data_IF_146464392248
#
_entry.id   IF_146464392248
#
_cell.length_a   1.000
_cell.length_b   1.000
_cell.length_c   1.000
_cell.angle_alpha   90.00
_cell.angle_beta   90.00
_cell.angle_gamma   90.00
#
_symmetry.space_group_name_H-M   'P 1'
#
loop_
_entity.id
_entity.type
_entity.pdbx_description
1 polymer ?
#
# COMPACT_ATOMS: atom_id res chain seq x y z
N UNK A 1 -9.41 42.35 -30.83
CA UNK A 1 -8.45 41.22 -31.90
C UNK A 1 -7.41 41.19 -31.39
N UNK A 2 -6.66 40.09 -31.01
CA UNK A 2 -5.12 39.81 -30.16
C UNK A 2 -4.37 40.69 -31.08
N UNK A 3 -3.71 41.29 -30.30
CA UNK A 3 -2.19 42.15 -30.96
C UNK A 3 -1.01 41.09 -30.87
N UNK A 4 -0.38 40.90 -32.45
CA UNK A 4 0.76 40.30 -32.59
C UNK A 4 1.51 40.61 -31.72
N UNK A 5 2.96 39.71 -30.61
CA UNK A 5 3.83 40.36 -30.14
C UNK A 5 5.06 40.52 -31.34
N UNK A 6 5.10 42.08 -30.29
CA UNK A 6 6.04 43.18 -30.96
C UNK A 6 7.57 43.32 -29.86
N UNK A 7 8.21 43.61 -29.99
CA UNK A 7 9.79 43.74 -29.50
C UNK A 7 9.72 45.06 -29.65
N UNK A 8 9.32 45.95 -28.76
CA UNK A 8 9.48 47.25 -28.19
C UNK A 8 10.05 47.82 -27.36
N UNK A 9 10.51 48.62 -26.62
CA UNK A 9 10.68 49.16 -25.47
C UNK A 9 9.75 49.63 -25.16
N UNK A 10 8.50 49.92 -25.09
CA UNK A 10 7.55 50.33 -24.75
C UNK A 10 5.95 49.42 -24.62
N UNK A 11 6.48 48.42 -24.96
CA UNK A 11 5.30 47.33 -24.98
C UNK A 11 6.06 46.04 -24.61
N UNK A 12 4.85 45.31 -22.85
CA UNK A 12 5.51 44.10 -23.23
C UNK A 12 4.60 43.25 -23.38
N UNK A 13 4.87 42.56 -24.24
CA UNK A 13 4.25 41.16 -25.19
C UNK A 13 3.85 40.14 -23.37
N UNK A 14 2.60 39.93 -22.95
CA UNK A 14 2.22 39.22 -22.02
C UNK A 14 1.66 37.78 -23.06
N UNK A 15 2.42 36.50 -22.31
CA UNK A 15 1.46 35.41 -22.81
C UNK A 15 0.15 34.95 -22.12
N UNK A 16 -0.88 35.08 -22.30
CA UNK A 16 -1.69 34.98 -21.78
C UNK A 16 -1.50 33.12 -21.47
N UNK A 17 -1.43 32.85 -20.11
CA UNK A 17 -1.35 31.67 -20.03
C UNK A 17 -3.01 30.98 -20.05
N UNK A 18 -3.54 30.04 -20.23
CA UNK A 18 -5.01 29.89 -20.07
C UNK A 18 -4.83 29.62 -18.37
N UNK A 19 -6.16 29.91 -17.82
CA UNK A 19 -6.38 30.21 -16.97
C UNK A 19 -7.36 28.65 -16.35
N UNK A 20 -6.78 28.96 -15.18
CA UNK A 20 -8.11 27.19 -14.34
C UNK A 20 -9.06 27.50 -15.22
N UNK A 21 -9.96 26.49 -15.03
CA UNK A 21 -11.34 26.81 -14.91
C UNK A 21 -11.69 25.44 -13.53
N UNK A 22 -12.40 26.17 -12.94
CA UNK A 22 -13.48 25.30 -11.77
C UNK A 22 -14.05 24.20 -12.43
N UNK A 23 -13.23 22.84 -12.19
CA UNK A 23 -13.96 21.67 -12.41
C UNK A 23 -14.75 20.87 -11.65
N UNK A 24 -14.80 20.53 -10.45
CA UNK A 24 -15.87 20.18 -9.19
C UNK A 24 -15.38 20.66 -7.92
N UNK A 25 -16.10 19.89 -7.02
CA UNK A 25 -15.15 20.32 -5.28
C UNK A 25 -15.37 18.58 -5.30
N UNK A 26 -14.18 18.50 -4.45
CA UNK A 26 -13.99 17.22 -4.00
C UNK A 26 -13.80 17.07 -2.52
N UNK A 27 -14.72 16.80 -1.36
CA UNK A 27 -14.55 16.97 -0.10
C UNK A 27 -14.23 18.12 0.29
N UNK A 28 -14.26 18.51 1.85
CA UNK A 28 -14.05 19.28 2.42
C UNK A 28 -13.00 19.75 3.19
N UNK A 29 -11.99 19.11 2.86
CA UNK A 29 -10.38 18.87 3.14
C UNK A 29 -9.33 19.73 2.12
N UNK A 30 -8.43 19.75 2.61
CA UNK A 30 -7.70 20.20 1.68
C UNK A 30 -6.87 19.07 0.61
N UNK A 31 -6.70 19.60 -0.52
CA UNK A 31 -6.45 18.47 -1.25
C UNK A 31 -4.55 18.40 -1.52
N UNK A 32 -5.05 17.02 -1.15
CA UNK A 32 -2.82 16.59 -0.67
C UNK A 32 -2.44 15.84 -2.05
N UNK A 33 -3.40 15.58 -2.70
CA UNK A 33 -2.87 14.42 -4.13
C UNK A 33 -3.81 14.35 -4.92
N UNK A 34 -3.52 14.53 -6.30
CA UNK A 34 -4.54 14.37 -7.55
C UNK A 34 -3.67 13.26 -8.26
N UNK A 35 -4.42 12.40 -8.87
CA UNK A 35 -3.54 11.60 -9.20
C UNK A 35 -4.41 10.65 -10.35
N UNK A 36 -4.17 10.47 -11.50
CA UNK A 36 -4.85 9.21 -12.87
C UNK A 36 -3.54 8.49 -13.15
N UNK A 37 -4.00 7.74 -13.81
CA UNK A 37 -3.03 6.24 -14.43
C UNK A 37 -4.01 5.59 -15.72
N UNK A 38 -3.81 6.61 -17.06
CA UNK A 38 -4.56 5.78 -18.18
C UNK A 38 -4.36 4.73 -17.88
N UNK A 39 -5.48 3.98 -18.92
CA UNK A 39 -5.37 2.53 -18.93
C UNK A 39 -6.10 1.72 -17.83
N UNK A 40 -6.48 2.35 -16.85
CA UNK A 40 -6.92 1.87 -15.58
C UNK A 40 -7.33 2.72 -14.90
N UNK A 41 -8.63 2.17 -13.98
CA UNK A 41 -9.53 2.61 -13.50
C UNK A 41 -11.02 3.03 -14.35
N UNK A 42 -11.43 3.39 -15.47
CA UNK A 42 -11.89 4.05 -16.62
C UNK A 42 -11.32 5.49 -16.62
N UNK A 43 -9.47 5.44 -16.44
CA UNK A 43 -9.12 6.62 -16.43
C UNK A 43 -9.76 7.75 -15.62
N UNK A 44 -10.44 7.63 -14.73
CA UNK A 44 -10.53 8.19 -13.34
C UNK A 44 -9.95 9.05 -12.47
N UNK A 45 -10.21 9.98 -12.04
CA UNK A 45 -8.68 10.63 -11.28
C UNK A 45 -9.41 10.13 -10.05
N UNK A 46 -7.99 9.78 -8.94
CA UNK A 46 -7.84 9.61 -7.37
C UNK A 46 -7.45 10.75 -6.72
N UNK A 47 -7.97 11.17 -6.17
CA UNK A 47 -7.73 12.57 -5.35
C UNK A 47 -8.35 12.47 -3.69
N UNK A 48 -7.11 12.82 -2.93
CA UNK A 48 -7.10 12.80 -1.63
C UNK A 48 -7.39 14.16 -1.05
N UNK A 49 -8.79 14.03 -0.31
CA UNK A 49 -8.98 15.17 0.29
C UNK A 49 -8.96 15.56 1.93
N UNK A 50 -7.83 16.33 2.70
CA UNK A 50 -7.70 15.98 3.83
C UNK A 50 -7.33 14.08 3.85
N UNK A 51 -8.16 12.87 4.89
CA UNK A 51 -8.47 12.02 5.42
C UNK A 51 -8.79 11.21 4.35
N UNK A 52 -9.54 11.50 3.06
CA UNK A 52 -10.32 10.72 2.24
C UNK A 52 -10.01 10.75 1.28
N UNK A 53 -9.80 9.40 0.65
CA UNK A 53 -9.60 8.71 -0.57
C UNK A 53 -11.18 9.09 -1.67
N UNK A 54 -10.80 10.07 -2.41
CA UNK A 54 -12.07 10.26 -3.69
C UNK A 54 -11.51 9.74 -5.34
N UNK A 55 -12.67 9.40 -5.96
CA UNK A 55 -12.81 8.93 -7.04
C UNK A 55 -13.70 9.63 -7.73
N UNK A 56 -13.06 10.30 -8.69
CA UNK A 56 -13.56 11.64 -9.68
C UNK A 56 -13.58 11.20 -11.00
N UNK A 57 -14.97 10.76 -11.36
CA UNK A 57 -15.61 10.57 -12.64
C UNK A 57 -15.42 11.55 -14.11
N UNK A 58 -15.17 11.00 -15.52
CA UNK A 58 -15.04 12.23 -16.26
C UNK A 58 -15.85 13.18 -16.60
N UNK A 59 -17.51 13.12 -15.79
CA UNK A 59 -18.54 13.73 -15.90
C UNK A 59 -17.78 15.05 -14.24
N UNK A 60 -16.92 14.84 -13.67
CA UNK A 60 -16.89 15.56 -12.74
C UNK A 60 -17.94 15.31 -11.51
N UNK A 61 -18.39 14.15 -11.14
CA UNK A 61 -18.49 13.45 -10.11
C UNK A 61 -17.79 12.86 -9.08
N UNK A 62 -17.53 13.33 -8.01
CA UNK A 62 -16.81 13.00 -6.80
C UNK A 62 -17.54 11.74 -5.84
N UNK A 63 -16.94 10.98 -5.73
CA UNK A 63 -17.41 9.73 -4.85
C UNK A 63 -16.46 9.28 -3.72
N UNK A 64 -16.72 9.54 -2.75
CA UNK A 64 -15.39 8.80 -1.71
C UNK A 64 -15.34 7.47 -1.43
N UNK A 65 -14.24 6.84 -1.68
CA UNK A 65 -14.20 5.65 -1.44
C UNK A 65 -13.90 5.17 -0.19
N UNK A 66 -13.00 6.37 0.47
CA UNK A 66 -12.78 5.45 2.15
C UNK A 66 -12.14 6.30 3.08
N UNK A 67 -12.02 6.36 4.32
CA UNK A 67 -10.84 6.86 4.88
C UNK A 67 -9.56 6.68 4.75
N UNK A 68 -7.95 7.22 4.53
CA UNK A 68 -7.03 6.45 4.36
C UNK A 68 -5.69 6.73 5.64
N UNK A 69 -6.36 7.33 6.38
CA UNK A 69 -5.84 7.98 7.74
C UNK A 69 -6.22 8.58 8.77
N UNK A 70 -6.35 8.41 10.19
CA UNK A 70 -7.00 9.26 11.29
C UNK A 70 -6.25 10.68 11.17
N UNK A 71 -5.00 11.01 11.12
CA UNK A 71 -3.93 12.74 11.07
C UNK A 71 -3.67 12.25 9.68
N UNK A 72 -3.23 13.58 9.73
CA UNK A 72 -2.27 14.09 8.47
C UNK A 72 -0.69 13.63 8.89
N UNK A 73 -0.19 12.84 8.13
CA UNK A 73 1.26 12.47 8.57
C UNK A 73 2.00 13.15 7.93
N UNK A 74 1.99 12.57 6.41
CA UNK A 74 3.07 13.31 5.43
C UNK A 74 2.48 14.09 3.97
N UNK A 75 2.68 14.23 2.76
CA UNK A 75 2.38 13.84 1.40
C UNK A 75 1.74 12.92 1.15
N UNK A 76 0.77 12.81 0.27
CA UNK A 76 0.32 11.35 -0.51
C UNK A 76 1.12 11.52 -1.55
N UNK A 77 1.75 9.40 -1.90
CA UNK A 77 2.22 9.28 -3.41
C UNK A 77 1.15 8.02 -3.17
N UNK A 78 0.96 8.15 -4.81
CA UNK A 78 -0.16 7.18 -5.60
C UNK A 78 0.76 6.37 -6.40
N UNK A 79 0.63 5.09 -6.38
CA UNK A 79 1.05 4.30 -7.98
C UNK A 79 -0.23 3.37 -8.22
N UNK A 80 -0.62 2.83 -9.83
CA UNK A 80 -1.19 1.88 -9.93
C UNK A 80 -0.75 0.95 -10.85
N UNK A 81 -1.24 0.13 -10.73
CA UNK A 81 -1.06 -1.11 -11.44
C UNK A 81 -1.98 -1.54 -12.19
N UNK A 82 -1.64 -2.61 -13.70
CA UNK A 82 -2.70 -2.34 -14.53
C UNK A 82 -3.64 -4.27 -14.18
N UNK A 83 -4.46 -4.45 -14.42
CA UNK A 83 -4.76 -6.18 -14.09
C UNK A 83 -3.75 -6.98 -15.19
N UNK A 84 -3.96 -7.78 -14.44
CA UNK A 84 -2.77 -9.07 -14.92
C UNK A 84 -3.70 -10.66 -14.54
N UNK A 85 -4.10 -10.79 -15.98
CA UNK A 85 -4.91 -11.97 -15.64
C UNK A 85 -5.84 -12.18 -15.07
N UNK A 86 -7.00 -12.87 -13.97
CA UNK A 86 -7.57 -12.63 -13.11
C UNK A 86 -7.48 -11.94 -11.74
N UNK A 87 -6.13 -10.90 -11.81
CA UNK A 87 -5.85 -10.12 -10.70
C UNK A 87 -6.19 -8.87 -11.68
N UNK A 88 -7.35 -8.05 -10.77
CA UNK A 88 -7.51 -6.49 -11.22
C UNK A 88 -6.53 -5.51 -10.66
N UNK A 89 -6.88 -3.93 -11.06
CA UNK A 89 -6.03 -3.10 -10.84
C UNK A 89 -6.14 -3.02 -9.49
N UNK A 90 -4.72 -2.30 -9.34
CA UNK A 90 -4.60 -1.88 -8.01
C UNK A 90 -4.01 -0.33 -7.84
N UNK A 91 -4.88 0.49 -7.03
CA UNK A 91 -3.54 2.00 -6.49
C UNK A 91 -3.15 1.50 -5.04
N UNK A 92 -2.36 2.06 -4.71
CA UNK A 92 -1.41 1.85 -3.86
C UNK A 92 -1.33 3.44 -3.34
N UNK A 93 -1.51 3.86 -2.08
CA UNK A 93 -1.45 4.71 -1.47
C UNK A 93 -0.83 4.64 -0.57
N UNK A 94 0.53 5.99 -0.10
CA UNK A 94 0.95 6.26 0.94
C UNK A 94 1.30 7.67 1.45
N UNK A 95 0.89 7.71 2.66
CA UNK A 95 0.78 9.05 2.61
C UNK A 95 1.63 9.54 4.36
N UNK A 96 2.53 8.49 4.65
CA UNK A 96 3.58 8.59 5.53
C UNK A 96 2.96 7.83 6.97
N UNK A 97 1.73 7.71 6.89
CA UNK A 97 1.27 6.03 7.53
C UNK A 97 0.68 4.56 7.25
N UNK A 98 -0.40 4.26 7.28
CA UNK A 98 -0.40 2.96 6.76
C UNK A 98 -0.54 2.84 5.35
N UNK A 99 0.15 2.11 4.40
CA UNK A 99 0.14 1.72 3.26
C UNK A 99 -1.54 0.77 3.15
N UNK A 100 -1.97 1.85 1.84
CA UNK A 100 -3.32 1.46 1.25
C UNK A 100 -3.21 0.97 0.02
N UNK A 101 -4.24 -0.34 -0.33
CA UNK A 101 -4.23 -0.49 -2.14
C UNK A 101 -5.83 -0.35 -2.13
N UNK A 102 -6.49 0.08 -3.33
CA UNK A 102 -7.86 0.36 -3.52
C UNK A 102 -7.78 -1.01 -4.99
N UNK A 103 -8.91 -1.33 -4.84
CA UNK A 103 -9.29 -1.97 -6.11
C UNK A 103 -11.16 -1.67 -6.29
N UNK A 104 -11.55 -2.31 -8.03
CA UNK A 104 -12.88 -1.94 -8.38
C UNK A 104 -13.03 -3.57 -7.90
N UNK A 105 -12.80 -4.54 -7.66
CA UNK A 105 -13.28 -6.02 -8.00
C UNK A 105 -12.79 -6.70 -6.90
N UNK A 106 -13.16 -6.63 -5.81
CA UNK A 106 -12.40 -6.48 -3.93
C UNK A 106 -12.40 -8.36 -4.36
N UNK A 107 -12.29 -8.73 -2.79
CA UNK A 107 -12.16 -10.19 -2.69
C UNK A 107 -13.67 -10.55 -2.01
N UNK A 108 -14.26 -11.72 -2.12
CA UNK A 108 -15.32 -11.92 -0.98
C UNK A 108 -14.50 -12.24 0.43
N UNK A 109 -15.28 -12.08 1.47
CA UNK A 109 -15.06 -12.05 2.92
C UNK A 109 -16.00 -12.69 3.51
N UNK A 110 -15.70 -13.36 4.64
CA UNK A 110 -16.59 -13.59 6.36
C UNK A 110 -15.87 -12.92 7.22
N UNK A 111 -16.90 -12.42 8.35
CA UNK A 111 -16.21 -11.95 9.66
C UNK A 111 -16.81 -13.22 10.30
N UNK A 112 -16.09 -14.23 11.22
CA UNK A 112 -16.39 -14.93 12.09
C UNK A 112 -16.46 -14.08 13.95
N UNK A 113 -17.71 -13.44 14.25
CA UNK A 113 -17.98 -13.11 15.61
C UNK A 113 -18.05 -14.02 16.68
N UNK A 114 -17.31 -14.04 17.45
CA UNK A 114 -17.28 -14.84 18.91
C UNK A 114 -18.52 -13.98 20.09
N UNK A 115 -19.80 -14.22 20.37
CA UNK A 115 -20.52 -13.59 21.14
C UNK A 115 -20.53 -14.05 22.41
N UNK A 116 -19.56 -14.96 22.87
CA UNK A 116 -18.90 -15.84 24.10
C UNK A 116 -18.56 -15.97 24.18
N UNK A 117 -17.36 -16.79 25.17
CA UNK A 117 -16.79 -17.88 25.43
C UNK A 117 -16.38 -18.83 24.39
N UNK A 118 -15.56 -18.83 23.71
CA UNK A 118 -15.85 -20.22 22.53
C UNK A 118 -15.87 -21.59 23.28
N UNK A 119 -17.35 -22.51 23.13
CA UNK A 119 -16.98 -23.69 23.86
C UNK A 119 -15.89 -24.94 23.19
N UNK A 120 -15.43 -25.98 24.10
CA UNK A 120 -14.76 -26.71 23.89
C UNK A 120 -15.43 -27.56 22.89
N UNK A 121 -14.93 -28.31 21.63
CA UNK A 121 -15.18 -28.92 20.87
C UNK A 121 -16.48 -28.48 19.88
N UNK A 122 -16.95 -26.65 19.82
CA UNK A 122 -17.13 -26.22 18.86
C UNK A 122 -16.47 -26.45 17.53
N UNK A 123 -17.51 -26.41 16.46
CA UNK A 123 -16.52 -26.83 15.03
C UNK A 123 -17.32 -25.57 14.16
N UNK A 124 -16.44 -24.92 13.19
CA UNK A 124 -16.41 -24.15 12.65
C UNK A 124 -16.41 -25.06 10.56
N UNK A 125 -16.53 -24.56 10.07
CA UNK A 125 -16.40 -24.76 8.39
C UNK A 125 -16.32 -23.58 7.63
N UNK A 126 -15.07 -23.95 6.69
CA UNK A 126 -14.84 -22.83 5.96
C UNK A 126 -14.74 -23.55 4.18
N UNK A 127 -15.53 -23.50 3.46
CA UNK A 127 -15.31 -23.99 2.41
C UNK A 127 -15.01 -25.59 2.16
N UNK A 128 -15.93 -26.28 3.11
CA UNK A 128 -15.39 -27.68 3.59
C UNK A 128 -14.45 -28.21 4.26
N UNK A 129 -13.81 -27.22 4.55
CA UNK A 129 -13.10 -27.99 5.25
C UNK A 129 -13.03 -27.57 7.25
N UNK A 130 -12.53 -28.40 7.77
CA UNK A 130 -13.68 -27.96 9.48
C UNK A 130 -12.47 -28.11 10.29
N UNK A 131 -12.89 -26.57 11.33
CA UNK A 131 -11.43 -26.97 12.50
C UNK A 131 -12.45 -26.93 13.71
N UNK A 132 -12.02 -27.63 14.48
CA UNK A 132 -12.80 -28.00 16.03
C UNK A 132 -11.90 -27.61 17.18
N UNK A 133 -12.59 -26.57 17.88
CA UNK A 133 -11.71 -26.21 19.50
C UNK A 133 -11.56 -27.53 20.01
N UNK A 134 -10.41 -27.41 20.69
CA UNK A 134 -10.25 -27.95 21.66
C UNK A 134 -9.54 -28.12 23.12
N UNK A 135 -9.93 -28.37 24.08
CA UNK A 135 -8.82 -28.14 25.36
C UNK A 135 -7.95 -29.28 25.95
N UNK A 136 -8.24 -30.29 25.02
CA UNK A 136 -7.51 -31.59 24.99
C UNK A 136 -5.78 -31.32 23.91
N UNK A 137 -5.27 -32.37 23.61
CA UNK A 137 -4.46 -32.40 22.80
C UNK A 137 -4.69 -32.67 21.48
N UNK A 138 -4.12 -31.27 20.49
CA UNK A 138 -4.47 -30.87 19.41
C UNK A 138 -4.04 -31.82 18.11
N UNK A 139 -3.46 -33.15 18.52
CA UNK A 139 -3.03 -34.28 17.45
C UNK A 139 -4.09 -35.56 17.87
N UNK A 140 -5.01 -35.36 19.11
CA UNK A 140 -5.61 -36.56 19.14
C UNK A 140 -6.69 -36.90 17.78
N UNK A 141 -6.60 -38.52 18.08
CA UNK A 141 -7.86 -38.54 17.05
C UNK A 141 -7.31 -38.93 15.38
N UNK A 142 -6.25 -38.48 15.13
CA UNK A 142 -5.76 -38.52 13.58
C UNK A 142 -6.42 -37.34 12.65
N UNK A 143 -6.67 -35.74 13.12
CA UNK A 143 -6.95 -34.93 12.40
C UNK A 143 -6.63 -34.88 10.76
N UNK A 144 -7.96 -34.25 10.02
CA UNK A 144 -7.54 -34.22 8.76
C UNK A 144 -8.19 -33.17 8.05
N UNK A 145 -9.12 -32.35 8.76
CA UNK A 145 -9.66 -31.37 8.14
C UNK A 145 -11.09 -31.77 7.34
N UNK A 146 -11.58 -32.98 7.52
CA UNK A 146 -13.24 -33.20 6.79
C UNK A 146 -14.16 -33.41 8.27
N UNK A 147 -15.46 -33.17 8.30
CA UNK A 147 -16.59 -33.09 8.76
C UNK A 147 -16.51 -34.65 10.35
N UNK A 148 -16.04 -35.42 9.52
CA UNK A 148 -15.43 -36.75 10.58
C UNK A 148 -14.67 -36.19 11.28
N UNK A 149 -13.43 -35.98 11.49
CA UNK A 149 -12.13 -36.06 11.84
C UNK A 149 -11.58 -34.19 11.39
N UNK A 150 -12.12 -33.24 11.86
CA UNK A 150 -11.52 -31.82 11.73
C UNK A 150 -10.27 -31.35 12.20
N UNK A 151 -9.65 -30.59 11.57
CA UNK A 151 -8.67 -30.55 11.97
C UNK A 151 -8.72 -29.59 14.06
N UNK A 152 -7.96 -30.01 14.61
CA UNK A 152 -8.17 -28.87 16.23
C UNK A 152 -6.89 -27.94 16.30
N UNK A 153 -7.77 -26.82 17.08
CA UNK A 153 -7.31 -25.87 17.52
C UNK A 153 -7.31 -25.91 18.81
N UNK A 154 -5.97 -25.29 19.29
CA UNK A 154 -5.79 -25.59 20.66
C UNK A 154 -6.77 -23.87 21.20
N UNK A 155 -8.10 -24.28 22.25
CA UNK A 155 -9.18 -23.08 22.77
C UNK A 155 -8.25 -22.52 24.25
N UNK A 156 -8.32 -21.59 24.63
CA UNK A 156 -7.84 -20.61 25.65
C UNK A 156 -9.40 -20.69 26.50
N UNK A 157 -9.31 -21.23 27.51
CA UNK A 157 -10.95 -20.68 28.43
C UNK A 157 -10.51 -19.68 29.18
N UNK A 158 -9.77 -18.65 28.91
CA UNK A 158 -9.81 -17.17 29.51
C UNK A 158 -10.77 -15.95 29.11
N UNK A 159 -10.23 -16.53 27.75
CA UNK A 159 -10.99 -15.74 26.13
C UNK A 159 -10.69 -16.02 25.46
N UNK A 160 -10.86 -15.49 23.96
CA UNK A 160 -11.32 -15.94 22.42
C UNK A 160 -10.08 -15.36 21.92
N UNK A 161 -9.00 -14.93 22.46
CA UNK A 161 -8.26 -13.88 21.76
C UNK A 161 -7.27 -14.66 21.20
N UNK A 162 -6.53 -15.79 21.83
CA UNK A 162 -5.66 -17.03 21.82
C UNK A 162 -6.22 -18.02 20.97
N UNK A 163 -8.16 -18.17 21.49
CA UNK A 163 -8.24 -19.29 20.30
C UNK A 163 -8.44 -19.06 18.62
N UNK A 164 -8.83 -17.86 18.30
CA UNK A 164 -8.96 -16.86 17.49
C UNK A 164 -7.80 -17.16 16.75
N UNK A 165 -6.68 -16.26 17.33
CA UNK A 165 -5.65 -16.30 17.46
C UNK A 165 -4.76 -17.49 16.77
N UNK A 166 -4.91 -18.86 17.36
CA UNK A 166 -4.80 -19.86 17.10
C UNK A 166 -5.47 -20.36 16.00
N UNK A 167 -6.83 -20.11 15.51
CA UNK A 167 -7.44 -20.22 14.45
C UNK A 167 -6.77 -19.96 13.10
N UNK A 168 -6.98 -18.61 13.11
CA UNK A 168 -6.00 -17.87 12.43
C UNK A 168 -4.71 -18.84 11.67
N UNK A 169 -3.97 -18.82 12.74
CA UNK A 169 -3.05 -19.64 12.47
C UNK A 169 -2.95 -20.93 11.57
N UNK A 170 -3.98 -21.68 12.03
CA UNK A 170 -4.55 -23.17 11.53
C UNK A 170 -4.77 -23.01 10.16
N UNK A 171 -5.51 -21.69 9.88
CA UNK A 171 -6.04 -21.32 8.20
C UNK A 171 -4.72 -21.02 7.44
N UNK A 172 -3.64 -20.27 8.14
CA UNK A 172 -2.70 -19.76 7.23
C UNK A 172 -1.29 -20.43 7.76
N UNK A 173 -1.39 -22.08 7.80
CA UNK A 173 -0.11 -22.38 8.39
C UNK A 173 0.83 -21.83 9.07
N UNK A 174 0.62 -20.53 9.81
CA UNK A 174 1.44 -20.14 10.44
C UNK A 174 1.38 -20.09 12.15
N UNK A 175 2.71 -19.58 13.05
CA UNK A 175 2.36 -20.30 14.29
C UNK A 175 3.30 -21.66 14.56
N UNK A 176 2.77 -22.29 15.87
CA UNK A 176 3.49 -23.48 15.89
C UNK A 176 2.87 -24.87 16.58
N UNK A 177 2.65 -25.83 14.84
CA UNK A 177 2.04 -26.57 14.76
C UNK A 177 2.24 -28.21 15.77
N UNK A 178 1.10 -28.79 16.53
CA UNK A 178 1.21 -29.91 17.54
C UNK A 178 1.04 -28.71 18.54
N UNK A 179 0.64 -27.43 18.89
CA UNK A 179 0.47 -26.83 19.84
C UNK A 179 -0.89 -25.90 19.75
N UNK A 180 -0.33 -24.99 18.77
CA UNK A 180 -1.64 -23.87 18.46
C UNK A 180 -2.95 -24.40 17.65
N UNK A 181 -2.68 -25.51 17.16
CA UNK A 181 -3.67 -26.53 15.99
C UNK A 181 -2.43 -27.74 15.74
N UNK A 182 -3.64 -28.65 14.94
CA UNK A 182 -2.73 -30.05 15.12
C UNK A 182 -1.62 -29.87 13.92
N UNK A 183 -0.28 -30.94 14.59
CA UNK A 183 0.63 -30.86 13.41
C UNK A 183 0.68 -31.49 12.38
N UNK A 184 -0.66 -31.98 11.88
CA UNK A 184 -0.98 -32.87 10.37
C UNK A 184 -1.55 -31.92 9.46
N UNK A 185 -1.83 -30.15 10.03
CA UNK A 185 -2.57 -29.46 9.13
C UNK A 185 -1.80 -29.16 7.97
N UNK A 186 -2.77 -28.80 6.69
CA UNK A 186 -2.41 -28.02 5.78
C UNK A 186 -2.45 -26.89 5.39
N UNK A 187 -1.97 -25.74 4.90
CA UNK A 187 -2.60 -24.53 4.47
C UNK A 187 -4.20 -24.44 4.06
N UNK A 188 -5.02 -23.94 4.03
CA UNK A 188 -6.56 -23.95 3.37
C UNK A 188 -6.58 -23.32 2.33
N UNK A 189 -6.92 -24.29 1.10
CA UNK A 189 -6.68 -23.98 -0.24
C UNK A 189 -7.30 -23.15 -1.15
N UNK A 190 -8.24 -22.46 -0.52
CA UNK A 190 -8.87 -21.27 -0.88
C UNK A 190 -9.29 -19.99 -0.39
N UNK A 191 -8.86 -20.09 0.76
CA UNK A 191 -9.04 -18.87 2.11
C UNK A 191 -7.90 -18.43 2.60
N UNK A 192 -7.54 -17.67 3.03
CA UNK A 192 -6.29 -16.92 4.11
C UNK A 192 -7.56 -16.06 5.31
N UNK A 193 -6.75 -16.41 6.47
CA UNK A 193 -7.40 -15.06 7.53
C UNK A 193 -6.12 -14.08 7.34
N UNK A 194 -7.07 -13.23 7.28
CA UNK A 194 -5.64 -12.06 7.48
C UNK A 194 -6.48 -10.81 8.53
N UNK A 195 -7.46 -11.14 9.47
CA UNK A 195 -7.43 -10.55 10.89
C UNK A 195 -7.75 -11.20 12.08
N UNK A 196 -7.37 -10.78 13.31
CA UNK A 196 -7.76 -11.70 14.49
C UNK A 196 -7.89 -10.71 15.75
N UNK A 197 -8.81 -10.66 16.47
CA UNK A 197 -9.10 -9.12 17.28
C UNK A 197 -9.21 -10.41 18.47
N UNK A 198 -9.76 -9.82 19.86
CA UNK A 198 -10.46 -10.63 21.01
C UNK A 198 -11.67 -11.38 20.40
N UNK A 199 -12.35 -11.09 19.56
CA UNK A 199 -13.99 -11.77 18.99
C UNK A 199 -14.03 -12.04 17.88
N UNK A 200 -13.10 -11.49 17.13
CA UNK A 200 -13.44 -11.56 15.32
C UNK A 200 -12.38 -12.24 14.76
N UNK A 201 -12.57 -12.83 13.74
CA UNK A 201 -11.51 -13.00 13.23
C UNK A 201 -12.32 -13.24 11.54
N UNK A 202 -11.29 -12.83 10.81
CA UNK A 202 -11.94 -11.95 9.39
C UNK A 202 -11.11 -13.33 8.48
N UNK A 203 -12.02 -13.96 7.28
CA UNK A 203 -11.56 -15.02 6.45
C UNK A 203 -11.76 -14.07 5.01
N UNK A 204 -10.65 -14.47 3.89
CA UNK A 204 -11.01 -13.80 2.74
C UNK A 204 -10.62 -14.84 1.85
N UNK A 205 -11.70 -14.77 0.74
CA UNK A 205 -11.14 -16.10 -0.31
C UNK A 205 -9.79 -15.58 -1.05
N UNK A 206 -8.92 -16.72 -1.68
CA UNK A 206 -8.07 -16.01 -2.15
C UNK A 206 -8.21 -15.34 -3.67
N UNK A 207 -8.89 -15.64 -4.84
CA UNK A 207 -9.39 -15.14 -5.62
C UNK A 207 -10.17 -14.34 -5.36
N UNK A 208 -9.95 -12.67 -6.51
CA UNK A 208 -10.51 -11.46 -6.53
C UNK A 208 -11.96 -12.06 -7.50
N UNK A 209 -13.06 -10.92 -7.05
CA UNK A 209 -13.72 -11.03 -8.03
C UNK A 209 -15.34 -11.45 -6.97
N UNK A 210 -16.38 -12.21 -7.69
CA UNK A 210 -17.72 -12.64 -7.37
C UNK A 210 -17.72 -13.84 -6.82
N UNK A 211 -16.73 -15.25 -7.34
CA UNK A 211 -16.66 -16.34 -7.21
C UNK A 211 -16.54 -16.56 -5.97
N UNK A 212 -15.93 -16.27 -5.13
CA UNK A 212 -15.93 -16.16 -3.46
C UNK A 212 -17.39 -15.81 -2.81
N UNK A 213 -18.20 -15.46 -3.18
CA UNK A 213 -19.25 -15.49 -2.60
C UNK A 213 -20.48 -16.30 -2.66
N UNK A 214 -19.38 -17.64 -2.82
CA UNK A 214 -20.64 -18.98 -3.28
C UNK A 214 -19.47 -19.42 -2.11
N UNK A 215 -18.78 -19.43 -1.21
CA UNK A 215 -17.97 -20.39 -0.73
C UNK A 215 -18.64 -20.18 0.66
N UNK A 216 -19.52 -21.19 1.02
CA UNK A 216 -20.12 -21.56 2.34
C UNK A 216 -19.41 -21.17 3.31
N UNK A 217 -20.14 -21.23 4.76
CA UNK A 217 -19.27 -21.37 6.20
C UNK A 217 -20.00 -21.73 7.04
N UNK A 218 -20.18 -22.31 8.24
CA UNK A 218 -21.11 -23.05 9.05
C UNK A 218 -20.31 -22.87 10.53
N UNK A 219 -20.90 -23.03 12.02
CA UNK A 219 -20.48 -23.31 12.85
C UNK A 219 -21.76 -24.01 13.15
N UNK A 220 -21.00 -24.83 14.36
CA UNK A 220 -21.87 -26.45 14.90
C UNK A 220 -22.70 -25.40 16.32
N UNK A 221 -21.62 -24.48 17.04
CA UNK A 221 -22.28 -24.20 18.06
C UNK A 221 -22.62 -22.84 18.25
N UNK A 222 -22.96 -22.06 19.59
CA UNK A 222 -24.04 -21.12 19.83
C UNK A 222 -23.16 -19.75 20.02
N UNK A 223 -22.36 -19.53 20.40
CA UNK A 223 -20.98 -18.59 20.62
C UNK A 223 -20.13 -18.13 19.45
N UNK A 224 -20.56 -18.77 18.27
CA UNK A 224 -19.75 -18.29 17.31
C UNK A 224 -20.82 -18.02 16.25
N UNK A 225 -20.91 -17.04 15.45
CA UNK A 225 -21.63 -16.53 14.31
C UNK A 225 -20.69 -16.18 12.92
N UNK A 226 -20.91 -16.53 11.93
CA UNK A 226 -20.46 -15.75 10.58
C UNK A 226 -21.61 -14.87 10.53
N UNK A 227 -21.22 -13.67 9.42
CA UNK A 227 -21.52 -12.57 9.30
C UNK A 227 -22.64 -12.82 7.81
N UNK A 228 -23.39 -14.27 8.17
CA UNK A 228 -23.71 -14.93 6.48
C UNK A 228 -23.55 -16.37 6.46
N UNK A 229 -24.47 -16.76 5.82
CA UNK A 229 -24.21 -18.19 5.42
C UNK A 229 -23.01 -19.05 4.14
N UNK A 230 -22.77 -17.91 3.66
CA UNK A 230 -21.36 -17.57 2.61
C UNK A 230 -20.89 -16.36 2.80
N UNK A 231 -19.77 -16.25 2.29
CA UNK A 231 -19.04 -15.35 2.15
C UNK A 231 -19.70 -14.01 1.18
N UNK A 232 -19.30 -12.81 1.54
CA UNK A 232 -19.84 -11.75 0.47
C UNK A 232 -18.70 -10.73 0.12
N UNK A 233 -19.17 -9.37 -0.69
CA UNK A 233 -18.52 -8.60 -0.68
C UNK A 233 -17.82 -8.48 -2.27
N UNK A 234 -17.61 -9.82 -2.94
CA UNK A 234 -16.64 -10.32 -3.73
C UNK A 234 -17.11 -9.18 -4.83
N UNK A 235 -16.25 -8.69 -5.62
CA UNK A 235 -16.61 -7.89 -6.95
C UNK A 235 -17.10 -6.12 -6.62
N UNK A 236 -16.76 -6.23 -5.17
CA UNK A 236 -17.03 -4.67 -5.19
C UNK A 236 -15.82 -3.94 -4.98
N UNK A 237 -16.10 -2.54 -5.05
CA UNK A 237 -14.80 -1.80 -4.42
C UNK A 237 -14.53 -2.00 -3.04
N UNK A 238 -13.40 -2.03 -2.66
CA UNK A 238 -12.33 -1.91 -1.80
C UNK A 238 -10.91 -1.45 -1.45
N UNK A 239 -11.38 -0.99 -0.72
CA UNK A 239 -10.18 -0.01 0.09
C UNK A 239 -9.48 -0.78 1.74
N UNK A 240 -8.65 -1.39 1.18
CA UNK A 240 -7.43 -2.33 2.15
C UNK A 240 -6.29 -1.66 2.38
N UNK A 241 -5.80 -1.60 4.03
CA UNK A 241 -4.49 -1.87 4.41
C UNK A 241 -3.42 -3.03 4.08
N UNK A 242 -2.67 -2.87 3.31
CA UNK A 242 -0.82 -3.49 3.04
C UNK A 242 0.03 -3.37 4.66
N UNK A 243 -0.18 -4.08 5.34
CA UNK A 243 1.01 -4.14 6.06
C UNK A 243 2.44 -3.87 5.50
N UNK A 244 3.08 -3.06 6.12
CA UNK A 244 4.89 -2.66 5.86
C UNK A 244 5.33 -3.26 6.91
N UNK A 245 6.66 -4.20 6.66
CA UNK A 245 7.08 -5.02 7.29
C UNK A 245 7.75 -4.07 8.68
N UNK A 246 7.38 -4.37 9.85
CA UNK A 246 7.76 -3.84 11.10
C UNK A 246 6.68 -2.56 11.63
N UNK A 247 5.89 -2.39 10.82
CA UNK A 247 4.88 -1.28 11.04
C UNK A 247 5.27 0.03 11.07
N UNK A 248 6.24 0.31 10.09
CA UNK A 248 6.95 1.65 10.10
C UNK A 248 6.45 2.24 8.94
N UNK A 249 5.07 2.09 8.83
CA UNK A 249 4.77 3.38 7.90
C UNK A 249 4.83 2.90 6.31
N UNK A 250 4.73 4.32 5.81
CA UNK A 250 4.71 4.33 4.28
C UNK A 250 4.60 5.49 3.88
N UNK A 251 5.65 6.60 3.54
CA UNK A 251 5.92 7.51 2.63
C UNK A 251 6.23 7.73 0.88
N UNK A 252 6.34 6.55 0.13
CA UNK A 252 6.45 7.27 -1.05
C UNK A 252 6.30 5.52 -1.64
N UNK A 253 5.75 5.77 -3.01
CA UNK A 253 5.40 4.43 -3.67
C UNK A 253 5.37 4.52 -5.26
N UNK A 254 6.19 3.82 -5.34
CA UNK A 254 6.00 3.94 -7.07
C UNK A 254 6.04 2.78 -8.29
N UNK A 255 5.96 3.05 -9.45
CA UNK A 255 5.12 1.73 -10.40
C UNK A 255 6.48 1.60 -11.33
N UNK A 256 7.06 0.78 -11.44
CA UNK A 256 8.29 -0.12 -12.77
C UNK A 256 7.85 -1.64 -13.25
N UNK A 257 7.90 -1.66 -14.17
CA UNK A 257 8.32 -3.13 -14.61
C UNK A 257 7.29 -4.40 -13.92
N UNK A 258 5.66 -3.71 -13.93
CA UNK A 258 4.97 -4.45 -12.83
C UNK A 258 5.11 -4.49 -11.26
N UNK A 259 6.24 -3.84 -11.02
CA UNK A 259 6.31 -4.27 -9.99
C UNK A 259 6.24 -2.62 -9.27
N UNK A 260 5.81 -2.74 -7.81
CA UNK A 260 5.36 -1.29 -6.97
C UNK A 260 6.40 -1.15 -6.09
N UNK A 261 7.50 -0.33 -6.13
CA UNK A 261 8.31 -0.05 -5.08
C UNK A 261 7.70 0.86 -4.12
N UNK A 262 7.97 0.45 -2.87
CA UNK A 262 7.70 0.99 -1.75
C UNK A 262 8.39 1.45 -0.91
N UNK A 263 8.44 2.53 -0.04
CA UNK A 263 9.10 3.31 0.63
C UNK A 263 8.86 3.77 2.16
N UNK A 264 9.46 2.41 3.07
CA UNK A 264 8.95 2.75 4.38
C UNK A 264 9.26 4.14 5.08
N UNK A 265 8.58 4.15 6.44
CA UNK A 265 8.90 5.52 7.05
C UNK A 265 10.66 4.92 7.88
N UNK A 266 11.38 6.43 7.21
CA UNK A 266 12.72 5.96 8.11
C UNK A 266 12.92 6.04 9.17
N UNK A 267 13.17 4.76 10.14
CA UNK A 267 13.51 5.29 11.52
C UNK A 267 15.33 4.74 11.54
N UNK A 268 15.45 4.22 12.63
CA UNK A 268 16.81 3.71 12.50
C UNK A 268 17.02 2.19 11.97
N UNK A 269 16.32 1.56 12.25
CA UNK A 269 16.14 0.37 11.75
C UNK A 269 15.89 0.05 10.00
N UNK A 270 15.38 1.28 9.52
CA UNK A 270 14.91 1.00 8.38
C UNK A 270 15.51 2.24 7.17
N UNK A 271 16.58 3.03 7.55
CA UNK A 271 17.40 3.48 6.71
C UNK A 271 17.87 2.93 5.92
N UNK A 272 17.73 3.50 4.77
CA UNK A 272 17.86 3.15 3.05
C UNK A 272 17.24 1.68 2.45
N UNK A 273 16.19 1.64 3.53
CA UNK A 273 15.37 0.48 3.39
C UNK A 273 14.37 0.75 2.13
N UNK A 274 13.91 -0.02 1.11
CA UNK A 274 12.77 -0.09 0.80
C UNK A 274 11.94 -1.60 0.60
N UNK A 275 11.30 -1.56 -0.03
CA UNK A 275 10.25 -2.78 -0.31
C UNK A 275 9.75 -2.95 -1.78
N UNK A 276 9.79 -3.80 -2.01
CA UNK A 276 8.78 -4.33 -3.31
C UNK A 276 7.36 -5.12 -3.20
N UNK A 277 6.05 -4.39 -4.25
CA UNK A 277 5.07 -5.70 -4.41
C UNK A 277 5.31 -6.23 -5.65
N UNK A 278 5.32 -7.60 -5.47
CA UNK A 278 5.72 -8.18 -7.00
C UNK A 278 4.09 -7.96 -7.57
N UNK A 279 4.07 -8.21 -9.39
CA UNK A 279 3.18 -7.99 -10.02
C UNK A 279 2.24 -8.88 -9.79
N UNK A 280 0.71 -8.72 -9.68
CA UNK A 280 -0.23 -8.96 -8.95
C UNK A 280 -0.28 -9.01 -7.46
N UNK A 281 0.41 -9.39 -6.94
CA UNK A 281 0.39 -9.05 -5.29
C UNK A 281 -0.17 -7.91 -4.93
N UNK A 282 -1.01 -7.82 -3.55
CA UNK A 282 -1.20 -6.61 -2.82
C UNK A 282 -0.83 -7.15 -1.51
N UNK A 283 0.18 -7.31 -1.37
CA UNK A 283 0.69 -7.59 -0.10
C UNK A 283 2.42 -7.45 -0.24
N UNK A 284 3.04 -7.16 0.77
CA UNK A 284 4.35 -7.05 0.56
C UNK A 284 4.75 -8.14 1.04
N UNK A 285 6.02 -9.05 0.70
CA UNK A 285 6.50 -9.72 1.51
C UNK A 285 7.69 -9.69 2.14
N UNK A 286 7.75 -10.23 3.39
CA UNK A 286 8.51 -9.67 4.15
C UNK A 286 9.77 -10.08 3.75
N UNK A 287 10.49 -10.68 3.18
CA UNK A 287 11.86 -10.99 2.57
C UNK A 287 12.07 -10.08 0.90
N UNK A 288 11.04 -9.67 0.08
CA UNK A 288 11.40 -8.55 -0.37
C UNK A 288 11.56 -6.91 -0.73
N UNK A 289 13.00 -7.23 0.41
CA UNK A 289 13.73 -6.04 0.34
C UNK A 289 14.89 -5.90 0.02
N UNK A 290 15.58 -4.78 0.25
CA UNK A 290 16.89 -4.08 -0.20
C UNK A 290 16.97 -2.86 0.52
N UNK A 291 18.18 -2.20 0.41
CA UNK A 291 18.73 -1.32 1.46
C UNK A 291 19.88 -0.70 0.39
N UNK A 292 19.43 0.77 -0.14
CA UNK A 292 20.64 2.02 -0.70
C UNK A 292 21.54 1.88 0.15
N UNK A 293 22.44 1.80 -0.47
CA UNK A 293 24.10 1.35 0.09
C UNK A 293 25.17 2.36 0.02
N UNK A 294 25.11 3.49 -0.53
CA UNK A 294 26.04 4.41 -0.58
C UNK A 294 26.36 5.10 0.67
N UNK A 295 25.23 5.54 0.91
CA UNK A 295 25.10 6.45 2.40
C UNK A 295 24.41 5.81 3.48
N UNK A 296 24.55 5.61 4.92
CA UNK A 296 23.15 5.48 5.84
C UNK A 296 22.63 6.66 5.56
N UNK A 297 21.92 7.11 4.64
CA UNK A 297 21.31 8.00 5.15
C UNK A 297 19.33 7.65 4.24
N UNK A 298 18.27 8.43 5.03
CA UNK A 298 16.68 8.15 5.18
C UNK A 298 16.82 8.53 3.44
N UNK A 299 15.83 7.36 3.35
CA UNK A 299 15.10 7.75 2.11
C UNK A 299 14.24 8.65 2.46
N UNK A 300 13.73 9.44 1.20
CA UNK A 300 12.26 10.64 0.84
C UNK A 300 11.67 10.10 0.15
N UNK A 301 11.61 9.69 -1.22
CA UNK A 301 10.96 9.46 -2.30
C UNK A 301 11.69 8.45 -3.10
N UNK A 302 10.24 7.69 -4.05
CA UNK A 302 11.05 7.00 -4.92
C UNK A 302 10.72 7.82 -6.36
N UNK A 303 11.27 8.35 -7.49
CA UNK A 303 10.75 8.65 -9.10
C UNK A 303 11.53 7.41 -10.05
N UNK A 304 9.89 7.67 -10.68
CA UNK A 304 10.67 6.33 -11.67
C UNK A 304 10.89 7.53 -12.98
N UNK A 305 11.84 7.19 -13.84
CA UNK A 305 12.34 7.84 -15.30
C UNK A 305 12.76 6.64 -16.48
N UNK A 306 12.47 6.80 -17.41
CA UNK A 306 13.19 5.25 -18.16
C UNK A 306 12.93 4.36 -17.92
N UNK A 307 13.83 3.47 -17.97
CA UNK A 307 14.13 1.92 -17.61
C UNK A 307 14.48 1.88 -16.08
N UNK A 308 14.22 3.08 -14.91
CA UNK A 308 14.51 2.96 -13.98
C UNK A 308 14.27 3.68 -12.88
N UNK A 309 14.38 3.54 -11.45
CA UNK A 309 14.06 3.90 -10.21
C UNK A 309 14.69 4.59 -9.51
N UNK A 310 14.49 5.58 -8.65
CA UNK A 310 15.45 6.08 -8.72
C UNK A 310 14.87 6.82 -6.80
N UNK A 311 15.84 6.46 -5.94
CA UNK A 311 15.82 6.43 -4.65
C UNK A 311 16.29 7.66 -4.11
N UNK A 312 15.68 8.63 -3.83
CA UNK A 312 15.85 10.12 -3.66
C UNK A 312 15.90 9.64 -1.60
N UNK A 313 17.25 10.12 -1.14
CA UNK A 313 17.63 9.77 -0.20
C UNK A 313 18.06 11.45 0.40
N UNK A 314 18.26 11.86 1.71
CA UNK A 314 18.79 13.56 2.14
C UNK A 314 19.22 13.81 1.70
N UNK A 315 20.79 12.79 1.40
CA UNK A 315 21.75 13.61 0.76
C UNK A 315 22.63 12.56 -0.03
N UNK A 316 21.73 11.65 -0.45
CA UNK A 316 22.20 11.02 -1.37
C UNK A 316 21.19 10.04 -2.98
N UNK A 317 21.46 10.40 -4.04
CA UNK A 317 20.59 9.81 -4.74
C UNK A 317 20.75 8.54 -5.59
N UNK A 318 20.19 7.26 -5.42
CA UNK A 318 20.54 6.17 -5.98
C UNK A 318 19.67 5.64 -6.99
N UNK A 319 20.22 5.37 -8.53
CA UNK A 319 19.13 4.90 -9.59
C UNK A 319 19.49 3.06 -9.03
N UNK A 320 19.03 2.98 -9.30
CA UNK A 320 18.23 1.01 -9.70
C UNK A 320 17.27 0.90 -10.84
N UNK A 321 17.54 -0.62 -10.93
CA UNK A 321 16.66 -1.64 -12.12
C UNK A 321 15.91 -2.50 -11.65
N UNK A 322 14.98 -3.15 -12.31
CA UNK A 322 14.42 -4.27 -12.32
C UNK A 322 15.31 -5.38 -13.14
N UNK A 323 15.68 -6.46 -12.05
CA UNK A 323 16.80 -7.43 -13.44
C UNK A 323 15.73 -8.46 -13.62
N UNK A 324 15.75 -9.77 -14.60
CA UNK A 324 15.14 -10.64 -15.02
C UNK A 324 15.19 -11.47 -14.06
N UNK A 325 15.89 -11.52 -13.40
CA UNK A 325 16.62 -12.65 -12.28
C UNK A 325 15.36 -12.66 -10.68
N UNK A 326 14.64 -13.65 -10.76
CA UNK A 326 13.64 -13.79 -9.75
C UNK A 326 14.29 -14.05 -8.55
N UNK A 327 15.68 -14.48 -8.42
CA UNK A 327 16.12 -14.45 -7.08
C UNK A 327 16.25 -13.11 -6.42
N UNK A 328 17.02 -11.75 -8.02
CA UNK A 328 17.39 -10.59 -7.30
C UNK A 328 16.81 -9.55 -8.24
N UNK A 329 15.77 -9.73 -7.58
CA UNK A 329 14.96 -9.10 -8.69
C UNK A 329 15.39 -7.49 -9.03
N UNK A 330 15.43 -6.74 -7.68
CA UNK A 330 16.13 -5.56 -8.11
C UNK A 330 17.95 -5.54 -7.82
N UNK A 331 18.15 -4.08 -8.41
CA UNK A 331 20.03 -4.07 -8.21
C UNK A 331 19.90 -2.80 -8.62
N UNK A 332 20.76 -2.41 -7.91
CA UNK A 332 21.40 -0.71 -7.93
C UNK A 332 22.11 -0.58 -9.34
N UNK A 333 21.65 0.60 -10.16
CA UNK A 333 23.08 0.88 -11.55
C UNK A 333 24.13 1.11 -11.10
N UNK A 334 25.22 0.71 -11.69
CA UNK A 334 26.44 1.49 -11.10
C UNK A 334 26.56 2.40 -12.75
N UNK A 335 27.51 3.42 -12.58
CA UNK A 335 28.10 4.18 -14.02
C UNK A 335 27.35 5.59 -13.89
N UNK A 336 26.28 5.78 -13.10
CA UNK A 336 25.36 7.40 -12.53
C UNK A 336 25.16 7.99 -11.19
N UNK A 337 26.41 8.84 -10.90
CA UNK A 337 26.13 9.03 -9.22
C UNK A 337 26.01 10.62 -8.95
N UNK A 338 25.21 10.81 -8.01
CA UNK A 338 24.67 12.22 -8.07
C UNK A 338 24.64 12.02 -6.44
N UNK A 339 25.95 12.80 -5.57
CA UNK A 339 26.30 13.24 -4.52
C UNK A 339 25.42 14.11 -3.65
N UNK A 340 24.14 14.07 -4.32
CA UNK A 340 22.90 15.01 -3.94
C UNK A 340 21.61 14.63 -3.45
N UNK A 341 21.31 14.68 -2.64
CA UNK A 341 19.75 14.10 -2.05
C UNK A 341 18.73 15.57 -2.69
N UNK A 342 17.53 15.08 -1.60
CA UNK A 342 16.51 15.75 -2.02
C UNK A 342 15.58 16.54 -0.57
N UNK A 343 14.74 17.33 -0.95
CA UNK A 343 13.87 17.69 0.53
C UNK A 343 12.87 16.94 0.16
N UNK A 344 12.07 16.25 1.21
CA UNK A 344 10.99 15.26 0.51
C UNK A 344 9.58 15.84 -0.13
N UNK A 345 9.22 14.87 -0.67
CA UNK A 345 7.94 15.11 -1.40
C UNK A 345 8.52 16.04 -2.85
N UNK A 346 9.75 16.62 -3.26
CA UNK A 346 10.08 17.53 -4.19
C UNK A 346 10.69 17.26 -5.39
N UNK A 347 10.94 15.75 -5.56
CA UNK A 347 11.76 15.29 -6.60
C UNK A 347 10.10 14.55 -7.54
N UNK A 348 9.99 15.40 -9.11
CA UNK A 348 8.90 15.17 -10.17
C UNK A 348 9.48 15.02 -11.49
N UNK A 349 9.10 13.82 -11.92
CA UNK A 349 8.97 13.26 -13.10
C UNK A 349 8.97 14.62 -14.39
N UNK A 350 9.41 14.88 -14.76
CA UNK A 350 9.26 15.78 -16.36
C UNK A 350 10.23 14.82 -17.37
N UNK A 351 9.23 14.46 -18.31
CA UNK A 351 9.27 13.84 -19.36
C UNK A 351 10.88 12.90 -18.72
N UNK A 352 11.79 12.99 -19.61
CA UNK A 352 12.86 12.55 -19.79
C UNK A 352 13.61 12.75 -18.63
N UNK A 353 13.39 13.64 -17.56
CA UNK A 353 14.35 13.83 -16.38
C UNK A 353 13.38 13.52 -14.99
N UNK A 354 14.12 14.44 -13.88
CA UNK A 354 13.55 14.49 -12.64
C UNK A 354 13.75 15.99 -12.48
N UNK A 355 12.70 16.65 -11.88
CA UNK A 355 13.51 18.09 -10.92
C UNK A 355 13.52 17.74 -9.80
N UNK A 356 14.38 18.07 -8.77
CA UNK A 356 14.19 17.97 -7.53
C UNK A 356 14.31 19.73 -6.69
N UNK A 357 14.67 19.60 -5.49
CA UNK A 357 14.77 20.28 -4.55
C UNK A 357 16.32 19.46 -3.59
N UNK A 358 17.07 20.34 -3.29
CA UNK A 358 18.13 19.83 -2.12
C UNK A 358 17.54 20.05 -0.87
N UNK A 359 19.34 19.81 0.40
CA UNK A 359 18.51 20.49 1.30
C UNK A 359 19.48 22.07 1.57
N UNK A 360 20.08 22.45 0.56
CA UNK A 360 20.07 23.75 0.47
C UNK A 360 19.37 24.80 -0.11
N UNK A 361 18.50 24.35 -0.69
CA UNK A 361 17.61 25.28 -1.44
C UNK A 361 17.41 25.24 -2.89
N UNK A 362 18.85 24.87 -3.36
CA UNK A 362 18.45 24.66 -4.87
C UNK A 362 18.28 23.38 -5.27
N UNK A 363 17.91 23.73 -7.06
CA UNK A 363 16.41 23.15 -7.70
C UNK A 363 17.21 22.89 -8.58
N UNK A 364 17.67 21.35 -8.66
CA UNK A 364 18.47 20.61 -9.94
C UNK A 364 17.52 19.89 -10.95
N UNK A 365 17.58 19.45 -11.99
CA UNK A 365 17.42 18.72 -13.31
C UNK A 365 18.42 17.12 -13.18
N UNK A 366 17.85 16.38 -12.54
CA UNK A 366 18.79 15.11 -13.46
C UNK A 366 17.87 14.46 -14.70
N UNK A 367 18.59 14.35 -15.28
CA UNK A 367 18.47 13.75 -17.08
C UNK A 367 19.97 13.85 -17.77
N UNK A 368 19.31 12.52 -18.52
CA UNK A 368 20.63 12.24 -19.72
C UNK A 368 21.77 12.27 -19.00
N UNK A 369 22.02 11.79 -18.18
CA UNK A 369 23.23 11.21 -17.23
C UNK A 369 23.84 12.82 -17.08
N UNK A 370 23.63 13.86 -17.04
CA UNK A 370 23.90 15.12 -16.39
C UNK A 370 22.82 15.71 -15.24
N UNK A 371 23.45 16.64 -14.02
CA UNK A 371 22.87 16.98 -13.38
C UNK A 371 22.58 18.76 -14.10
N UNK A 372 21.99 19.29 -13.90
CA UNK A 372 21.84 20.74 -14.44
C UNK A 372 21.13 21.70 -13.34
N UNK A 373 21.64 22.48 -12.92
CA UNK A 373 21.35 23.62 -11.93
C UNK A 373 19.98 24.35 -12.44
N UNK A 374 18.89 24.92 -12.10
CA UNK A 374 18.12 25.56 -12.83
C UNK A 374 17.20 26.18 -11.87
N UNK A 375 17.57 26.37 -10.92
CA UNK A 375 17.38 27.59 -10.00
C UNK A 375 18.59 28.76 -9.79
N UNK A 376 18.50 30.30 -9.85
CA UNK A 376 19.19 31.22 -9.27
C UNK A 376 18.85 31.36 -7.68
N UNK A 377 20.05 32.26 -7.13
CA UNK A 377 19.89 32.33 -5.71
C UNK A 377 19.17 33.29 -4.87
N UNK A 378 18.15 33.61 -5.82
CA UNK A 378 16.98 34.37 -5.38
C UNK A 378 15.90 33.88 -4.88
N UNK A 379 15.61 32.72 -5.86
CA UNK A 379 14.73 31.31 -5.61
C UNK A 379 15.24 30.42 -4.65
N UNK A 380 16.74 30.06 -4.58
CA UNK A 380 16.71 29.19 -3.43
C UNK A 380 16.99 29.96 -2.09
N UNK A 381 17.37 31.00 -1.96
CA UNK A 381 16.89 31.88 -0.68
C UNK A 381 15.13 31.65 -0.35
N UNK A 382 14.81 31.83 -0.75
CA UNK A 382 12.77 31.81 -0.75
C UNK A 382 12.76 30.42 -0.36
N UNK A 383 13.22 29.03 -1.08
CA UNK A 383 13.23 27.62 -0.65
C UNK A 383 13.52 27.84 0.80
N UNK A 384 15.05 28.25 0.91
CA UNK A 384 15.48 28.06 2.12
C UNK A 384 15.37 28.62 3.60
N UNK A 385 14.16 29.85 2.98
CA UNK A 385 13.40 30.43 4.26
C UNK A 385 12.21 29.26 4.26
N UNK A 386 11.32 28.97 3.43
CA UNK A 386 10.22 27.93 3.28
C UNK A 386 10.98 26.33 4.08
N UNK A 387 12.40 25.92 3.96
CA UNK A 387 12.73 24.92 4.49
C UNK A 387 12.95 25.27 6.21
N UNK A 388 13.14 26.36 6.59
CA UNK A 388 13.39 27.04 7.63
C UNK A 388 12.28 26.93 8.77
N UNK A 389 11.09 27.54 7.59
CA UNK A 389 9.96 27.52 8.58
C UNK A 389 9.42 26.42 8.83
N UNK A 390 9.29 25.65 7.88
CA UNK A 390 9.28 24.14 7.99
C UNK A 390 9.57 23.68 9.41
N UNK A 391 11.02 23.53 9.19
CA UNK A 391 11.63 23.12 10.46
C UNK A 391 11.00 23.74 11.91
N UNK A 392 10.76 24.81 12.11
CA UNK A 392 10.18 25.67 13.04
C UNK A 392 9.09 25.01 13.98
N UNK A 393 8.21 24.63 12.80
CA UNK A 393 6.75 24.06 12.89
C UNK A 393 6.68 22.50 13.57
N UNK A 394 8.01 21.60 13.13
CA UNK A 394 7.75 20.53 13.41
C UNK A 394 8.64 20.11 14.77
N UNK A 395 8.93 21.11 15.17
CA UNK A 395 9.89 21.32 16.78
C UNK A 395 8.94 21.79 17.92
N UNK A 396 7.81 22.93 17.40
CA UNK A 396 7.01 23.29 18.18
C UNK A 396 5.56 21.98 18.38
#
# INVERSE_FOLDING_TARGET
MEDNPLLNDNQTSVISRPGLKYFTQVGTGNIRRVYTCEGTFSDDLFVVSGLFLYRVNSAGVATQVGQIGQTVTDAVAMAATAPLGSTPAFLYIADGGILWFYTDNGQARAELTATGLIPNNDVISIDGVYYKFTTGSVDSGTPAGTSASPWLVALSTSDNSVSLTNLYNAINLSGVAGTDYSSAITMHPTCTAFSSTLNTLDVQYNSFGTMGNAVAVTVSGTNLVWNGTTFRGGGQPELRQVQVPNDSGCISVAYINGFVIVVPQQTADTKGRFYWIQPGANIIQPLNYATAERSPDGLYQVGVFGDMFWLFGQKTVEPWITTGNSATPMQRYQGILYDRGCWPNTAIQVKDSIILVDEDGAVFSIGRGQQTRLSNPAIEERIRLAIQQQGFFNAV
#
